data_IF_176049393360
#
_entry.id   IF_176049393360
#
_cell.length_a   1.000
_cell.length_b   1.000
_cell.length_c   1.000
_cell.angle_alpha   90.00
_cell.angle_beta   90.00
_cell.angle_gamma   90.00
#
_symmetry.space_group_name_H-M   'P 1'
#
loop_
_entity.id
_entity.type
_entity.pdbx_description
1 polymer ?
#
# COMPACT_ATOMS: atom_id res chain seq x y z
N UNK A 1 -8.67 19.80 0.47
CA UNK A 1 -7.63 19.10 0.61
C UNK A 1 -7.21 17.99 0.28
N UNK A 2 -5.46 17.85 -0.10
CA UNK A 2 -5.33 16.67 -0.96
C UNK A 2 -5.06 15.71 -0.03
N UNK A 3 -5.46 14.55 -0.52
CA UNK A 3 -5.13 13.07 -0.12
C UNK A 3 -3.50 13.03 -0.20
N UNK A 4 -3.25 12.36 0.43
CA UNK A 4 -2.05 11.68 0.28
C UNK A 4 -1.51 10.37 0.51
N UNK A 5 -0.99 9.59 -0.76
CA UNK A 5 -0.74 8.33 -1.07
C UNK A 5 0.25 8.14 -1.46
N UNK A 6 0.88 6.86 -0.30
CA UNK A 6 2.23 6.34 -0.37
C UNK A 6 2.54 5.07 -1.25
N UNK A 7 2.74 5.09 -2.34
CA UNK A 7 3.30 3.17 -2.90
C UNK A 7 4.55 2.96 -3.02
N UNK A 8 4.77 1.58 -2.04
CA UNK A 8 5.72 0.76 -2.04
C UNK A 8 5.80 -0.41 -2.42
N UNK A 9 6.73 -0.26 -3.75
CA UNK A 9 6.75 -1.36 -4.71
C UNK A 9 8.39 -1.77 -5.30
N UNK A 10 8.95 -2.99 -5.44
CA UNK A 10 10.64 -2.65 -6.27
C UNK A 10 10.35 -2.11 -7.36
N UNK A 11 8.88 -2.64 -7.85
CA UNK A 11 9.28 -2.54 -9.17
C UNK A 11 8.95 -0.60 -9.80
N UNK A 12 9.80 -0.24 -10.39
CA UNK A 12 9.35 1.17 -10.89
C UNK A 12 8.56 1.65 -11.82
N UNK A 13 8.22 0.61 -12.68
CA UNK A 13 7.19 0.69 -13.85
C UNK A 13 5.54 0.48 -13.68
N UNK A 14 5.74 -0.44 -12.22
CA UNK A 14 4.41 -0.83 -11.46
C UNK A 14 3.91 0.73 -10.32
N UNK A 15 4.43 0.95 -9.86
CA UNK A 15 4.70 2.67 -9.57
C UNK A 15 4.80 3.29 -10.20
N UNK A 16 5.14 3.48 -11.17
CA UNK A 16 4.57 4.63 -12.35
C UNK A 16 3.15 4.21 -12.27
N UNK A 17 2.92 2.88 -12.57
CA UNK A 17 1.35 3.35 -13.43
C UNK A 17 0.17 3.79 -12.25
N UNK A 18 0.83 2.36 -10.82
CA UNK A 18 0.02 3.57 -10.01
C UNK A 18 0.10 4.58 -9.84
N UNK A 19 0.90 5.54 -9.56
CA UNK A 19 0.84 7.13 -9.57
C UNK A 19 0.46 7.63 -10.52
N UNK A 20 0.27 6.99 -11.84
CA UNK A 20 -0.71 8.13 -13.28
C UNK A 20 -2.29 7.55 -12.82
N UNK A 21 -2.00 6.37 -12.38
CA UNK A 21 -3.64 5.65 -12.44
C UNK A 21 -4.28 6.47 -11.39
N UNK A 22 -4.07 6.75 -9.95
CA UNK A 22 -4.52 7.25 -8.98
C UNK A 22 -4.20 9.08 -8.75
N UNK A 23 -3.47 9.40 -9.54
CA UNK A 23 -2.96 10.98 -9.37
C UNK A 23 -4.08 11.48 -9.36
N UNK A 24 -5.35 11.48 -9.87
CA UNK A 24 -6.49 12.04 -9.34
C UNK A 24 -7.30 12.33 -8.58
N UNK A 25 -6.85 11.38 -7.18
CA UNK A 25 -7.51 10.77 -5.90
C UNK A 25 -6.50 11.74 -5.09
N UNK A 26 -5.24 11.87 -5.45
CA UNK A 26 -4.24 12.55 -4.34
C UNK A 26 -2.77 12.93 -5.21
N UNK A 27 -1.90 13.13 -3.88
CA UNK A 27 -0.89 12.82 -4.50
C UNK A 27 -0.30 11.81 -3.75
N UNK A 28 0.86 11.51 -4.79
CA UNK A 28 1.00 9.87 -4.93
C UNK A 28 2.81 10.16 -4.84
N UNK A 29 3.42 9.83 -3.53
CA UNK A 29 4.53 9.21 -3.37
C UNK A 29 4.79 7.77 -3.66
N UNK A 30 6.32 7.70 -4.18
CA UNK A 30 6.99 6.32 -4.29
C UNK A 30 8.01 6.14 -3.37
N UNK A 31 7.81 4.81 -2.88
CA UNK A 31 9.30 4.25 -2.44
C UNK A 31 9.49 2.61 -2.91
N UNK A 32 10.96 2.88 -3.13
CA UNK A 32 11.61 1.47 -3.73
C UNK A 32 11.55 -0.01 -2.73
N UNK A 33 11.74 0.67 -1.16
CA UNK A 33 11.95 -0.47 -0.30
C UNK A 33 11.46 0.13 1.24
N UNK A 34 11.09 -0.98 2.22
CA UNK A 34 10.47 -0.96 3.19
C UNK A 34 11.23 0.37 3.76
N UNK A 35 13.00 0.36 4.02
CA UNK A 35 13.21 1.25 3.88
C UNK A 35 13.34 2.72 4.10
N UNK A 36 13.13 2.73 2.67
CA UNK A 36 12.11 4.16 2.17
C UNK A 36 11.25 4.43 2.16
N UNK A 37 10.68 3.65 2.37
CA UNK A 37 9.23 3.62 2.53
C UNK A 37 9.09 4.03 4.60
N UNK A 38 9.91 3.59 5.27
CA UNK A 38 9.89 3.68 6.67
C UNK A 38 10.44 5.20 6.50
N UNK A 39 11.18 5.76 5.58
CA UNK A 39 12.00 7.28 6.06
C UNK A 39 10.90 8.32 5.74
N UNK A 40 10.04 7.99 4.90
CA UNK A 40 8.86 8.57 4.46
C UNK A 40 8.04 8.90 5.52
N UNK A 41 7.73 7.62 5.93
CA UNK A 41 6.38 7.49 7.13
C UNK A 41 7.13 8.57 8.43
N UNK A 42 7.89 8.31 8.20
CA UNK A 42 8.30 9.33 9.67
C UNK A 42 8.63 10.75 9.64
N UNK A 43 8.71 11.00 7.81
CA UNK A 43 8.02 12.52 7.92
C UNK A 43 6.89 12.90 7.75
N UNK A 44 5.79 12.31 7.29
CA UNK A 44 4.67 12.43 7.67
C UNK A 44 3.98 10.98 7.33
N UNK A 45 2.86 10.90 7.98
CA UNK A 45 1.65 9.92 7.44
C UNK A 45 0.55 10.08 6.83
N UNK A 46 0.98 9.46 5.47
CA UNK A 46 -0.21 9.36 4.16
C UNK A 46 -1.83 8.86 4.76
N UNK A 47 -2.41 9.28 3.77
CA UNK A 47 -3.79 8.72 4.43
C UNK A 47 -4.39 7.10 4.00
N UNK A 48 -3.44 6.78 2.86
CA UNK A 48 -3.08 5.52 2.32
C UNK A 48 -1.98 4.89 1.93
N UNK A 49 -1.65 3.37 2.52
CA UNK A 49 -0.49 2.95 1.75
C UNK A 49 -0.49 2.00 0.74
N UNK A 50 -0.11 2.16 -0.32
CA UNK A 50 -0.09 0.98 -1.01
C UNK A 50 0.82 0.03 -1.00
N UNK A 51 1.18 -1.30 -0.89
CA UNK A 51 2.39 -1.83 -0.17
C UNK A 51 2.30 -3.38 -0.87
N UNK A 52 3.58 -3.63 -1.41
CA UNK A 52 3.86 -4.82 -2.11
C UNK A 52 4.15 -5.71 -0.85
N UNK A 53 3.78 -7.07 -1.10
CA UNK A 53 3.95 -7.90 -0.09
C UNK A 53 5.43 -8.19 -0.11
N UNK A 54 6.04 -8.62 -1.31
CA UNK A 54 7.00 -8.56 -1.62
C UNK A 54 8.10 -7.48 -2.42
N UNK A 55 8.95 -6.90 -1.17
CA UNK A 55 10.13 -5.97 -1.45
C UNK A 55 11.17 -6.26 -1.87
N UNK A 56 11.81 -7.88 -1.76
CA UNK A 56 13.00 -8.10 -1.83
C UNK A 56 14.07 -8.14 -0.56
N UNK A 57 14.78 -7.36 -0.48
CA UNK A 57 15.52 -7.84 0.94
C UNK A 57 14.88 -7.04 1.75
N UNK A 58 15.20 -7.43 3.45
CA UNK A 58 14.90 -6.80 4.22
C UNK A 58 13.44 -7.47 5.09
N UNK A 59 12.51 -7.12 5.67
CA UNK A 59 11.39 -7.26 5.49
C UNK A 59 10.58 -6.79 4.67
N UNK A 60 9.55 -7.81 4.91
CA UNK A 60 8.45 -7.54 3.86
C UNK A 60 7.33 -7.31 4.22
N UNK A 61 6.73 -6.72 3.01
CA UNK A 61 5.37 -5.90 2.84
C UNK A 61 4.21 -6.48 3.83
N UNK A 62 4.16 -8.05 4.00
CA UNK A 62 3.50 -8.11 5.24
C UNK A 62 3.81 -7.65 6.57
N UNK A 63 5.32 -8.23 6.82
CA UNK A 63 5.73 -7.56 7.84
C UNK A 63 5.51 -6.29 8.48
N UNK A 64 5.95 -5.23 7.59
CA UNK A 64 5.66 -3.61 8.01
C UNK A 64 4.18 -3.61 8.07
N UNK A 65 3.58 -4.02 7.48
CA UNK A 65 1.84 -3.72 7.40
C UNK A 65 1.46 -3.94 8.95
N UNK A 66 1.81 -5.17 9.51
CA UNK A 66 1.71 -6.01 10.71
C UNK A 66 2.21 -4.89 11.82
N UNK A 67 3.61 -4.22 11.54
CA UNK A 67 4.38 -3.01 12.54
C UNK A 67 3.64 -2.20 12.44
N UNK A 68 3.47 -1.27 11.23
CA UNK A 68 2.33 -0.09 10.74
C UNK A 68 0.81 -0.40 11.86
N UNK A 69 -0.09 -1.24 11.44
CA UNK A 69 -0.92 -1.25 12.29
C UNK A 69 -1.11 -0.91 13.44
N UNK A 70 0.09 -1.94 14.33
CA UNK A 70 0.18 -1.69 15.59
C UNK A 70 0.90 -0.39 16.40
N UNK A 71 1.41 0.59 15.46
CA UNK A 71 2.01 1.72 15.90
C UNK A 71 0.93 2.71 16.12
N UNK A 72 1.02 3.15 17.05
CA UNK A 72 -0.43 4.50 17.50
C UNK A 72 0.10 5.67 16.22
N UNK A 73 1.07 6.18 16.16
CA UNK A 73 1.43 7.28 15.36
C UNK A 73 0.64 6.98 13.64
N UNK A 74 0.34 5.96 13.50
CA UNK A 74 -0.29 5.58 11.87
C UNK A 74 -1.45 4.96 12.40
N UNK A 75 -2.14 5.73 13.20
CA UNK A 75 -3.18 5.24 13.46
C UNK A 75 -4.26 5.91 12.67
N UNK A 76 -5.11 5.66 11.78
CA UNK A 76 -6.10 6.11 10.56
C UNK A 76 -5.56 5.99 9.20
N UNK A 77 -4.22 5.29 8.94
CA UNK A 77 -3.75 5.30 7.73
C UNK A 77 -4.31 4.45 7.33
N UNK A 78 -4.86 3.87 6.02
CA UNK A 78 -5.49 2.75 5.27
C UNK A 78 -3.79 1.79 4.68
N UNK A 79 -3.96 0.86 4.60
CA UNK A 79 -3.47 -0.14 3.69
C UNK A 79 -4.07 -1.06 3.28
N UNK A 80 -3.34 -1.00 1.42
CA UNK A 80 -3.64 -2.11 0.84
C UNK A 80 -2.38 -3.13 0.46
N UNK A 81 -2.60 -3.90 0.41
CA UNK A 81 -1.78 -4.90 -0.06
C UNK A 81 -1.72 -5.43 -1.74
N UNK A 82 -0.63 -5.46 -2.35
CA UNK A 82 -0.20 -5.85 -3.74
C UNK A 82 0.33 -7.41 -3.39
N UNK A 83 -0.16 -8.33 -4.41
CA UNK A 83 0.74 -9.61 -3.97
C UNK A 83 0.23 -10.28 -5.25
N UNK A 84 1.18 -11.25 -6.19
CA UNK A 84 0.79 -12.00 -6.90
C UNK A 84 0.44 -13.06 -6.41
N UNK A 85 0.22 -13.58 -5.01
CA UNK A 85 -0.59 -14.77 -4.35
C UNK A 85 -1.97 -14.31 -4.60
N UNK A 86 -3.16 -14.96 -4.50
CA UNK A 86 -4.35 -14.95 -4.96
C UNK A 86 -4.97 -15.95 -4.09
N UNK A 87 -4.39 -16.94 -3.74
CA UNK A 87 -5.34 -18.05 -3.12
C UNK A 87 -5.76 -17.34 -1.68
N UNK A 88 -7.00 -17.71 -1.29
CA UNK A 88 -7.28 -17.35 0.04
C UNK A 88 -6.77 -17.46 1.38
N UNK A 89 -6.02 -18.43 1.22
CA UNK A 89 -4.90 -18.71 2.56
C UNK A 89 -4.05 -17.12 2.53
N UNK A 90 -3.95 -16.54 1.45
CA UNK A 90 -2.82 -15.72 1.53
C UNK A 90 -3.88 -14.26 1.75
N UNK A 91 -4.78 -14.12 1.17
CA UNK A 91 -5.70 -13.18 1.18
C UNK A 91 -6.09 -13.24 2.93
N UNK A 92 -6.37 -13.82 3.64
CA UNK A 92 -6.60 -14.45 5.33
C UNK A 92 -5.01 -13.84 5.35
N UNK A 93 -4.21 -14.42 5.03
CA UNK A 93 -3.14 -13.68 5.99
C UNK A 93 -2.84 -12.74 5.85
N UNK A 94 -3.13 -11.56 4.89
CA UNK A 94 -2.57 -10.08 4.92
C UNK A 94 -4.27 -9.67 5.31
N UNK A 95 -4.73 -10.07 5.36
CA UNK A 95 -5.83 -9.38 6.39
C UNK A 95 -6.09 -9.70 7.99
N UNK A 96 -5.18 -10.62 8.34
CA UNK A 96 -5.16 -10.66 9.80
C UNK A 96 -3.94 -9.86 10.36
N UNK A 97 -3.24 -9.72 9.20
CA UNK A 97 -1.86 -8.70 9.52
C UNK A 97 -2.58 -7.57 10.05
N UNK A 98 -3.90 -6.78 9.56
CA UNK A 98 -3.72 -5.36 9.50
C UNK A 98 -4.66 -4.91 8.29
N UNK A 99 -4.06 -5.40 6.93
CA UNK A 99 -4.52 -4.57 6.06
C UNK A 99 -6.05 -4.79 5.70
N UNK A 100 -6.55 -3.22 5.00
CA UNK A 100 -7.77 -2.92 4.93
C UNK A 100 -8.31 -3.42 3.66
N UNK A 101 -7.55 -3.64 2.26
CA UNK A 101 -7.78 -4.20 1.64
C UNK A 101 -6.17 -5.52 0.96
N UNK A 102 -6.79 -6.41 -0.31
CA UNK A 102 -5.44 -7.27 -0.38
C UNK A 102 -5.92 -7.07 -2.06
N UNK A 103 -5.00 -6.65 -2.86
CA UNK A 103 -5.38 -6.56 -4.14
C UNK A 103 -4.30 -7.08 -4.91
N UNK A 104 -4.72 -8.51 -5.74
CA UNK A 104 -3.87 -9.50 -6.73
C UNK A 104 -3.21 -9.08 -7.27
N UNK A 105 -2.42 -9.36 -8.10
CA UNK A 105 -1.61 -8.98 -9.41
C UNK A 105 -2.11 -9.90 -10.28
N UNK A 106 -2.28 -9.68 -11.34
CA UNK A 106 -2.50 -8.52 -12.17
C UNK A 106 -3.71 -7.95 -11.84
N UNK A 107 -3.72 -6.81 -11.67
CA UNK A 107 -5.54 -5.70 -11.40
C UNK A 107 -5.33 -4.72 -12.75
N UNK A 108 -6.75 -4.68 -12.76
CA UNK A 108 -6.91 -3.25 -13.78
C UNK A 108 -7.15 -2.11 -13.04
N UNK A 109 -6.85 -0.76 -13.88
CA UNK A 109 -6.62 0.31 -13.37
C UNK A 109 -8.16 0.49 -12.73
N UNK A 110 -8.65 0.07 -13.21
CA UNK A 110 -10.29 0.47 -12.52
C UNK A 110 -10.31 -0.19 -11.36
N UNK A 111 -10.05 -1.24 -11.16
CA UNK A 111 -9.98 -1.92 -9.92
C UNK A 111 -9.25 -1.19 -9.00
N UNK A 112 -7.98 -0.77 -8.99
CA UNK A 112 -7.62 -0.13 -8.12
C UNK A 112 -8.07 1.27 -7.66
N UNK A 113 -8.66 1.95 -8.81
CA UNK A 113 -8.89 3.60 -8.75
C UNK A 113 -10.29 3.03 -7.29
N UNK A 114 -11.01 2.57 -7.85
CA UNK A 114 -12.37 2.18 -7.15
C UNK A 114 -12.15 1.47 -5.50
N UNK A 115 -10.97 0.68 -5.38
CA UNK A 115 -10.35 0.23 -4.06
C UNK A 115 -9.54 1.19 -3.38
N UNK A 116 -8.80 2.01 -3.99
CA UNK A 116 -8.29 3.50 -3.18
C UNK A 116 -9.41 3.95 -2.89
N UNK A 117 -10.19 4.60 -3.60
CA UNK A 117 -11.10 5.91 -3.66
C UNK A 117 -12.28 5.46 -2.33
N UNK A 118 -12.67 3.97 -2.20
CA UNK A 118 -13.67 3.37 -1.09
C UNK A 118 -12.39 3.31 -0.06
N UNK A 119 -11.19 3.02 0.05
CA UNK A 119 -10.54 3.31 1.29
C UNK A 119 -10.20 4.76 1.63
N UNK A 120 -10.21 5.60 0.96
CA UNK A 120 -9.82 6.78 1.11
C UNK A 120 -11.14 7.71 1.72
N UNK A 121 -12.37 7.29 1.64
CA UNK A 121 -13.76 7.69 1.92
C UNK A 121 -13.97 6.87 2.89
N UNK A 122 -13.52 6.37 3.70
CA UNK A 122 -13.48 5.15 5.10
C UNK A 122 -13.58 6.02 6.22
#
# INVERSE_FOLDING_TARGET
MSRRILVVDDQPDLRLLIRLTLRALGEVAQAASAEAALAQLAAGKPDLLILDVWLGEGISGLELCRRLKLDPAMAGMKIMLLSACGQQSDIATGLAAGADYYMVKPFSPELLVEAAAGLLDS
#
